data_IF_912362284582
#
_entry.id   IF_912362284582
#
_cell.length_a   1.000
_cell.length_b   1.000
_cell.length_c   1.000
_cell.angle_alpha   90.00
_cell.angle_beta   90.00
_cell.angle_gamma   90.00
#
_symmetry.space_group_name_H-M   'P 1'
#
loop_
_entity.id
_entity.type
_entity.pdbx_description
1 polymer ?
#
# COMPACT_ATOMS: atom_id res chain seq x y z
N UNK A 1 -23.58 -28.50 -4.41
CA UNK A 1 -24.80 -27.94 -3.95
C UNK A 1 -25.16 -26.94 -4.03
N UNK A 2 -25.76 -26.87 -5.05
CA UNK A 2 -26.15 -25.20 -5.66
C UNK A 2 -27.15 -24.07 -4.64
N UNK A 3 -27.36 -25.15 -3.49
CA UNK A 3 -28.54 -24.22 -2.47
C UNK A 3 -27.32 -23.91 -1.53
N UNK A 4 -26.25 -23.86 -1.49
CA UNK A 4 -25.38 -23.11 -0.61
C UNK A 4 -24.55 -21.88 -1.34
N UNK A 5 -25.19 -21.67 -2.56
CA UNK A 5 -25.01 -20.37 -3.49
C UNK A 5 -26.13 -19.57 -3.36
N UNK A 6 -27.39 -19.93 -3.29
CA UNK A 6 -28.53 -19.20 -3.02
C UNK A 6 -28.99 -18.66 -1.88
N UNK A 7 -28.25 -19.31 -0.79
CA UNK A 7 -28.90 -19.26 0.88
C UNK A 7 -27.18 -18.14 1.61
N UNK A 8 -26.41 -17.98 0.71
CA UNK A 8 -24.96 -16.92 0.92
C UNK A 8 -25.64 -16.19 1.45
N UNK A 9 -25.53 -15.52 2.72
CA UNK A 9 -25.22 -14.24 3.56
C UNK A 9 -23.69 -13.47 2.66
N UNK A 10 -23.97 -12.74 2.17
CA UNK A 10 -23.04 -11.51 1.81
C UNK A 10 -23.09 -10.60 3.12
N UNK A 11 -22.08 -10.51 3.53
CA UNK A 11 -21.24 -9.66 4.79
C UNK A 11 -21.36 -8.06 4.04
N UNK A 12 -21.59 -7.38 4.75
CA UNK A 12 -22.37 -5.46 4.57
C UNK A 12 -20.95 -5.45 4.33
N UNK A 13 -20.72 -4.17 3.37
CA UNK A 13 -19.17 -3.89 2.91
C UNK A 13 -19.34 -3.08 4.00
N UNK A 14 -18.01 -2.61 4.42
CA UNK A 14 -17.80 -1.45 5.54
C UNK A 14 -17.13 -0.38 4.93
N UNK A 15 -17.18 -0.49 3.47
CA UNK A 15 -16.15 1.08 2.76
C UNK A 15 -17.22 1.38 1.45
N UNK A 16 -17.17 2.70 1.66
CA UNK A 16 -18.22 3.53 0.36
C UNK A 16 -17.67 2.86 -1.01
N UNK A 17 -18.48 1.97 -1.60
CA UNK A 17 -18.59 1.60 -2.73
C UNK A 17 -19.18 1.85 -3.81
N UNK A 18 -19.47 1.79 -5.66
CA UNK A 18 -19.84 2.25 -6.61
C UNK A 18 -21.14 1.65 -6.74
N UNK A 19 -22.19 1.27 -6.53
CA UNK A 19 -22.82 0.22 -6.86
C UNK A 19 -23.61 0.58 -8.38
N UNK A 20 -23.18 -0.89 -9.50
CA UNK A 20 -24.07 0.30 -10.93
C UNK A 20 -25.08 -1.25 -10.97
N UNK A 21 -26.22 -1.05 -11.51
CA UNK A 21 -27.23 -1.84 -11.60
C UNK A 21 -26.95 -2.34 -13.67
N UNK A 22 -26.26 -3.70 -13.49
CA UNK A 22 -25.72 -4.14 -15.08
C UNK A 22 -26.95 -4.92 -16.35
N UNK A 23 -28.42 -4.88 -15.40
CA UNK A 23 -29.11 -5.84 -15.52
C UNK A 23 -29.70 -4.86 -17.00
N UNK A 24 -29.36 -5.78 -18.55
CA UNK A 24 -30.55 -5.27 -19.40
C UNK A 24 -29.24 -4.00 -20.44
N UNK A 25 -28.11 -3.62 -19.61
CA UNK A 25 -27.38 -2.71 -20.46
C UNK A 25 -26.36 -2.92 -20.72
N UNK A 26 -25.69 -2.61 -21.89
CA UNK A 26 -24.66 -2.73 -22.77
C UNK A 26 -23.14 -2.24 -22.08
N UNK A 27 -22.16 -3.16 -22.15
CA UNK A 27 -20.84 -2.30 -21.26
C UNK A 27 -20.71 -0.98 -21.72
N UNK A 28 -20.79 -0.40 -22.51
CA UNK A 28 -20.62 0.95 -22.67
C UNK A 28 -21.41 1.79 -22.13
N UNK A 29 -22.62 1.70 -21.84
CA UNK A 29 -23.47 2.17 -20.47
C UNK A 29 -23.33 2.10 -19.27
N UNK A 30 -23.12 0.76 -19.02
CA UNK A 30 -22.08 0.42 -17.40
C UNK A 30 -20.58 1.67 -17.50
N UNK A 31 -19.57 1.28 -18.08
CA UNK A 31 -18.77 2.52 -18.06
C UNK A 31 -19.25 3.71 -18.10
N UNK A 32 -20.15 4.30 -18.84
CA UNK A 32 -20.81 5.31 -18.54
C UNK A 32 -21.26 6.08 -17.37
N UNK A 33 -22.08 5.19 -16.91
CA UNK A 33 -22.65 5.40 -15.47
C UNK A 33 -21.47 4.99 -14.37
N UNK A 34 -20.92 4.05 -14.39
CA UNK A 34 -19.55 3.94 -13.67
C UNK A 34 -19.02 5.21 -13.53
N UNK A 35 -18.23 6.10 -14.99
CA UNK A 35 -17.93 7.21 -14.52
C UNK A 35 -18.97 8.51 -14.07
N UNK A 36 -19.66 8.58 -14.33
CA UNK A 36 -20.83 9.55 -13.81
C UNK A 36 -20.75 9.58 -12.33
N UNK A 37 -21.38 8.53 -11.61
CA UNK A 37 -21.31 7.88 -10.50
C UNK A 37 -19.95 8.12 -9.46
N UNK A 38 -18.73 7.83 -10.57
CA UNK A 38 -17.25 8.33 -10.11
C UNK A 38 -17.31 9.83 -9.56
N UNK A 39 -17.61 10.63 -10.65
CA UNK A 39 -17.50 12.32 -10.61
C UNK A 39 -18.50 12.44 -9.67
N UNK A 40 -19.74 12.14 -9.39
CA UNK A 40 -21.10 12.34 -8.84
C UNK A 40 -19.89 12.20 -6.92
N UNK A 41 -19.30 11.24 -7.10
CA UNK A 41 -18.48 10.92 -5.64
C UNK A 41 -17.29 11.85 -5.31
N UNK A 42 -16.87 12.78 -6.57
CA UNK A 42 -15.78 13.41 -6.19
C UNK A 42 -15.95 14.40 -6.19
N UNK A 43 -17.43 15.21 -6.67
CA UNK A 43 -18.06 15.82 -6.54
C UNK A 43 -18.74 16.72 -5.20
N UNK A 44 -18.70 15.30 -4.22
CA UNK A 44 -19.15 15.08 -2.87
C UNK A 44 -18.10 15.05 -2.15
N UNK A 45 -16.89 15.22 -2.51
CA UNK A 45 -15.43 14.80 -2.16
C UNK A 45 -14.77 16.09 -2.27
N UNK A 46 -15.04 16.99 -2.00
CA UNK A 46 -14.56 18.26 -1.44
C UNK A 46 -13.88 17.99 -0.22
N UNK A 47 -13.74 16.92 0.01
CA UNK A 47 -12.49 16.54 1.32
C UNK A 47 -11.86 15.74 1.20
N UNK A 48 -10.67 16.25 1.62
CA UNK A 48 -9.39 15.82 1.52
C UNK A 48 -9.12 14.52 1.12
N UNK A 49 -8.23 14.42 -0.21
CA UNK A 49 -6.54 13.45 -0.50
C UNK A 49 -6.33 13.91 1.19
N UNK A 50 -6.37 12.74 2.25
CA UNK A 50 -5.47 12.40 3.20
C UNK A 50 -4.33 12.10 2.48
N UNK A 51 -3.55 12.89 1.81
CA UNK A 51 -2.35 12.44 2.33
C UNK A 51 -2.02 12.92 3.82
N UNK A 52 -1.91 11.86 4.53
CA UNK A 52 -1.21 12.12 5.64
C UNK A 52 -0.24 12.35 5.54
N UNK A 53 0.46 13.57 6.07
CA UNK A 53 1.63 14.28 5.98
C UNK A 53 2.14 13.92 6.87
N UNK A 54 3.18 12.76 5.92
CA UNK A 54 4.16 11.72 7.03
C UNK A 54 4.93 12.84 7.55
N UNK A 55 4.58 12.87 9.04
CA UNK A 55 5.59 13.37 9.71
C UNK A 55 6.47 12.64 10.22
N UNK A 56 7.58 12.92 11.08
CA UNK A 56 8.81 12.77 11.46
C UNK A 56 8.09 11.85 12.75
N UNK A 57 6.93 12.25 13.40
CA UNK A 57 6.73 11.20 14.38
C UNK A 57 6.69 9.83 13.75
N UNK A 58 5.55 10.03 12.62
CA UNK A 58 5.29 8.46 12.20
C UNK A 58 6.94 7.71 11.02
N UNK A 59 7.67 8.14 10.97
CA UNK A 59 9.11 8.36 10.26
C UNK A 59 9.82 7.59 11.77
N UNK A 60 9.62 8.01 12.76
CA UNK A 60 10.27 7.33 14.11
C UNK A 60 9.36 6.25 14.40
N UNK A 61 8.37 5.95 14.39
CA UNK A 61 7.31 4.49 14.46
C UNK A 61 7.34 3.68 13.51
N UNK A 62 7.89 3.90 12.41
CA UNK A 62 8.62 2.73 11.13
C UNK A 62 9.63 2.02 12.06
N UNK A 63 10.64 3.32 12.21
CA UNK A 63 12.11 2.59 12.79
C UNK A 63 12.06 2.29 14.26
N UNK A 64 11.63 2.15 14.79
CA UNK A 64 10.94 1.44 16.01
C UNK A 64 10.30 0.41 15.64
N UNK A 65 9.79 0.39 15.29
CA UNK A 65 8.61 -1.08 15.02
C UNK A 65 9.11 -1.68 14.13
N UNK A 66 10.26 -1.37 12.76
CA UNK A 66 10.81 -2.14 11.98
C UNK A 66 10.81 -3.20 12.11
N UNK A 67 10.49 -4.80 11.98
CA UNK A 67 10.53 -5.98 11.68
C UNK A 67 10.46 -6.67 10.28
N UNK A 68 11.24 -8.04 10.53
CA UNK A 68 11.30 -8.88 9.24
C UNK A 68 11.03 -10.33 9.32
N UNK A 69 10.84 -11.51 8.42
CA UNK A 69 10.43 -12.44 8.58
C UNK A 69 11.77 -12.88 7.77
N UNK A 70 11.81 -14.13 8.01
CA UNK A 70 13.65 -15.27 7.61
C UNK A 70 13.56 -14.87 6.40
N UNK A 71 12.07 -15.25 5.47
CA UNK A 71 12.55 -14.70 3.74
C UNK A 71 12.28 -13.57 3.20
N UNK A 72 12.42 -12.68 3.81
CA UNK A 72 12.60 -11.40 3.60
C UNK A 72 14.24 -10.88 3.34
N UNK A 73 14.83 -11.40 4.17
CA UNK A 73 16.35 -10.84 3.66
C UNK A 73 16.80 -11.60 2.95
N UNK A 74 16.09 -12.89 2.33
CA UNK A 74 16.97 -13.43 1.12
C UNK A 74 16.21 -12.57 0.00
N UNK A 75 15.01 -12.27 0.03
CA UNK A 75 14.71 -11.63 -1.21
C UNK A 75 15.04 -10.03 -1.23
N UNK A 76 15.17 -9.11 -0.09
CA UNK A 76 16.14 -8.42 -0.29
C UNK A 76 17.65 -8.63 -0.92
N UNK A 77 17.97 -9.18 -0.40
CA UNK A 77 19.13 -9.72 -1.30
C UNK A 77 19.61 -9.48 -2.54
N UNK A 78 18.43 -10.88 -2.57
CA UNK A 78 18.23 -10.80 -4.29
C UNK A 78 17.92 -10.40 -4.73
N UNK A 79 17.16 -9.21 -4.48
CA UNK A 79 16.16 -7.92 -5.60
C UNK A 79 17.20 -6.84 -5.61
N UNK A 80 17.98 -6.85 -4.74
CA UNK A 80 19.82 -5.75 -4.76
C UNK A 80 20.67 -5.88 -5.37
N UNK A 81 20.91 -7.90 -5.83
CA UNK A 81 21.68 -8.37 -5.49
C UNK A 81 22.91 -8.04 -5.24
N UNK A 82 22.74 -8.37 -3.36
CA UNK A 82 23.61 -8.47 -2.42
C UNK A 82 23.60 -9.30 -1.85
N UNK A 83 24.66 -9.65 -1.25
CA UNK A 83 25.04 -10.58 0.16
C UNK A 83 25.26 -10.61 1.23
N UNK A 84 24.25 -9.47 2.28
CA UNK A 84 24.11 -8.94 3.33
C UNK A 84 23.65 -10.26 4.32
N UNK A 85 23.83 -9.91 5.41
CA UNK A 85 23.76 -10.88 6.59
C UNK A 85 22.30 -9.95 6.83
N UNK A 86 21.95 -10.51 8.01
CA UNK A 86 19.96 -10.28 8.41
C UNK A 86 20.80 -8.70 9.49
N UNK A 87 21.61 -8.70 10.07
CA UNK A 87 21.89 -7.58 11.08
C UNK A 87 22.60 -6.19 10.10
N UNK A 88 23.25 -7.00 8.90
CA UNK A 88 23.77 -5.59 8.04
C UNK A 88 22.46 -5.33 7.23
N UNK A 89 21.24 -6.14 6.51
CA UNK A 89 20.16 -5.59 6.18
C UNK A 89 19.31 -4.81 6.91
N UNK A 90 19.03 -4.89 8.05
CA UNK A 90 18.48 -4.31 8.90
C UNK A 90 18.85 -2.86 9.25
N UNK A 91 20.64 -2.99 9.70
CA UNK A 91 21.29 -1.13 9.40
C UNK A 91 21.01 -0.80 8.16
N UNK A 92 21.31 -1.41 7.00
CA UNK A 92 21.21 -1.05 6.10
C UNK A 92 19.91 -0.03 5.53
N UNK A 93 18.68 -1.12 5.45
CA UNK A 93 17.20 -0.51 5.67
C UNK A 93 17.15 0.26 6.57
N UNK A 94 17.38 0.20 7.97
CA UNK A 94 17.12 1.29 8.74
C UNK A 94 17.29 2.72 8.66
N UNK A 95 18.92 2.61 8.31
CA UNK A 95 19.70 3.79 7.65
C UNK A 95 19.10 4.80 6.55
N UNK A 96 19.01 4.12 5.79
CA UNK A 96 18.06 4.31 4.75
C UNK A 96 17.29 5.16 4.87
N UNK A 97 16.31 4.49 5.90
CA UNK A 97 14.89 5.18 5.99
C UNK A 97 15.01 6.33 6.90
N UNK A 98 15.84 6.36 8.20
CA UNK A 98 16.25 7.29 8.96
C UNK A 98 16.54 8.74 7.93
N UNK A 99 17.41 8.34 6.91
CA UNK A 99 18.07 9.67 5.92
C UNK A 99 17.45 10.38 4.78
N UNK A 100 16.56 9.61 4.49
CA UNK A 100 15.17 9.26 3.31
C UNK A 100 14.29 10.62 4.38
N UNK A 101 14.17 11.51 3.48
CA UNK A 101 13.00 12.66 3.84
C UNK A 101 11.88 12.28 3.76
N UNK A 102 10.96 12.93 4.64
CA UNK A 102 9.44 12.28 4.65
C UNK A 102 8.68 12.16 3.50
N UNK A 103 8.98 13.39 2.94
CA UNK A 103 7.91 13.91 1.30
C UNK A 103 8.25 12.54 0.61
N UNK A 104 9.42 11.53 1.13
CA UNK A 104 9.52 10.19 -0.40
C UNK A 104 8.81 9.09 0.42
N UNK A 105 8.23 9.47 1.44
CA UNK A 105 7.06 8.10 2.23
C UNK A 105 6.25 8.58 1.45
N UNK A 106 5.60 7.54 0.78
CA UNK A 106 4.07 7.40 0.44
C UNK A 106 3.26 6.29 1.12
N UNK A 107 2.04 6.40 1.45
CA UNK A 107 1.21 5.24 2.18
C UNK A 107 0.35 5.52 0.84
N UNK A 108 0.21 3.65 0.39
CA UNK A 108 -0.92 3.46 -0.22
C UNK A 108 -1.23 2.48 0.03
N UNK A 109 -2.55 1.95 0.53
CA UNK A 109 -3.46 0.88 0.84
C UNK A 109 -2.99 0.78 2.33
N UNK A 110 -2.47 -0.58 2.09
CA UNK A 110 -1.66 -1.59 3.35
C UNK A 110 -0.60 -1.15 3.58
N UNK A 111 0.33 -0.15 2.67
CA UNK A 111 2.05 -0.54 2.19
C UNK A 111 2.40 1.40 2.56
N UNK A 112 3.79 1.87 3.21
CA UNK A 112 4.38 2.37 2.89
C UNK A 112 5.35 2.00 1.88
N UNK A 113 5.37 3.16 1.25
CA UNK A 113 6.38 3.07 0.06
C UNK A 113 7.59 4.21 0.27
N UNK A 114 8.93 3.95 0.61
CA UNK A 114 10.03 4.99 0.81
C UNK A 114 10.78 4.22 0.30
N UNK A 115 11.02 5.84 -0.94
CA UNK A 115 11.87 6.51 -2.03
C UNK A 115 12.97 6.89 -1.96
N UNK A 116 13.76 6.08 -1.42
CA UNK A 116 15.66 6.84 -1.59
C UNK A 116 15.91 6.64 -3.28
N UNK A 117 15.84 8.27 -3.65
CA UNK A 117 16.30 9.05 -5.18
C UNK A 117 17.73 9.08 -4.82
N UNK A 118 18.56 8.82 -3.98
CA UNK A 118 20.28 8.50 -3.84
C UNK A 118 20.78 7.21 -3.79
N UNK A 119 20.26 6.93 -3.28
CA UNK A 119 20.49 4.94 -3.22
C UNK A 119 20.13 4.05 -4.63
N UNK A 120 18.93 5.11 -5.20
CA UNK A 120 18.27 4.09 -6.18
C UNK A 120 17.10 2.95 -6.07
N UNK A 121 16.59 3.22 -4.35
CA UNK A 121 15.66 1.76 -3.83
C UNK A 121 14.50 2.35 -3.44
N UNK A 122 13.80 1.34 -3.46
CA UNK A 122 12.44 2.01 -2.71
C UNK A 122 11.93 0.37 -1.64
N UNK A 123 11.96 1.17 -0.50
CA UNK A 123 11.34 0.12 0.35
C UNK A 123 10.27 -0.01 0.79
N UNK A 124 9.43 -1.19 0.57
CA UNK A 124 7.41 -1.70 0.79
C UNK A 124 8.12 -1.96 2.86
N UNK A 125 7.00 -1.17 3.18
CA UNK A 125 6.70 -1.76 4.70
C UNK A 125 5.27 -1.96 4.84
N UNK A 126 4.67 -2.95 5.31
CA UNK A 126 3.45 -2.75 5.90
C UNK A 126 3.25 -1.53 7.27
N UNK A 127 1.71 -1.03 6.60
CA UNK A 127 1.47 -0.17 7.72
C UNK A 127 0.90 -0.60 8.91
N UNK A 128 0.60 -1.91 8.52
CA UNK A 128 -0.12 -2.04 10.47
C UNK A 128 0.67 -2.80 11.01
N UNK A 129 1.62 -3.62 10.81
CA UNK A 129 2.67 -4.18 11.16
C UNK A 129 4.17 -3.78 11.34
N UNK A 130 4.29 -3.15 10.25
CA UNK A 130 5.84 -2.60 10.06
C UNK A 130 6.75 -3.02 9.64
N UNK A 131 6.07 -4.33 8.74
CA UNK A 131 7.41 -5.47 8.17
C UNK A 131 7.36 -5.05 7.17
N UNK A 132 8.76 -5.14 6.61
CA UNK A 132 9.50 -5.33 5.89
C UNK A 132 8.90 -6.43 5.00
N UNK A 133 8.18 -5.60 3.22
CA UNK A 133 7.67 -6.40 2.32
C UNK A 133 8.80 -6.89 1.55
N UNK A 134 9.40 -5.81 0.61
CA UNK A 134 10.62 -5.93 0.06
C UNK A 134 11.26 -4.41 -0.27
N UNK A 135 12.18 -4.79 -0.97
CA UNK A 135 13.18 -3.45 -1.16
C UNK A 135 13.38 -3.57 -2.85
N UNK A 136 13.53 -2.85 -3.28
CA UNK A 136 13.73 -2.67 -5.15
C UNK A 136 14.27 -1.97 -5.72
N UNK A 137 15.04 -1.99 -6.53
CA UNK A 137 16.12 -1.02 -7.44
C UNK A 137 14.94 -0.53 -7.64
N UNK A 138 15.51 1.11 -8.68
CA UNK A 138 14.51 2.10 -8.98
C UNK A 138 15.54 2.15 -10.67
#
# INVERSE_FOLDING_TARGET
MWNDIENREYHEWHKSCIIIDTAGKTIKQCQTELKEKTTDSLLQKEDGQEYENIDDSLKATIIEKLCYKKLVYDRINRKLGLHLSPQEIESFISDIIKHTDTSHFLKKGKNYYITNDTEHIRITVNSFTYRVITTDKI
#
